data_IF_210579311787
#
_entry.id   IF_210579311787
#
_cell.length_a   1.000
_cell.length_b   1.000
_cell.length_c   1.000
_cell.angle_alpha   90.00
_cell.angle_beta   90.00
_cell.angle_gamma   90.00
#
_symmetry.space_group_name_H-M   'P 1'
#
loop_
_entity.id
_entity.type
_entity.pdbx_description
1 polymer ?
#
# COMPACT_ATOMS: atom_id res chain seq x y z
N UNK A 1 -34.27 12.89 -1.12
CA UNK A 1 -33.97 11.08 -1.00
C UNK A 1 -32.73 10.94 -2.08
N UNK A 2 -31.94 10.26 -1.44
CA UNK A 2 -30.66 10.25 -2.36
C UNK A 2 -30.56 9.00 -3.21
N UNK A 3 -30.15 8.62 -4.21
CA UNK A 3 -30.06 7.88 -5.30
C UNK A 3 -29.39 6.63 -4.54
N UNK A 4 -29.56 5.16 -5.29
CA UNK A 4 -28.60 4.01 -4.57
C UNK A 4 -27.97 3.67 -5.91
N UNK A 5 -27.15 3.51 -5.89
CA UNK A 5 -26.26 2.90 -7.42
C UNK A 5 -24.84 2.47 -6.57
N UNK A 6 -24.42 1.37 -7.51
CA UNK A 6 -23.04 0.72 -7.52
C UNK A 6 -22.26 1.86 -8.01
N UNK A 7 -20.82 1.80 -7.64
CA UNK A 7 -19.70 2.44 -7.14
C UNK A 7 -18.44 1.78 -7.96
N UNK A 8 -18.60 0.64 -8.31
CA UNK A 8 -17.42 -0.18 -8.49
C UNK A 8 -17.02 0.06 -9.68
N UNK A 9 -15.55 0.64 -9.95
CA UNK A 9 -15.21 0.77 -11.39
C UNK A 9 -14.72 -0.50 -12.15
N UNK A 10 -14.34 -0.08 -13.84
CA UNK A 10 -13.55 -1.54 -13.74
C UNK A 10 -12.18 -1.36 -13.86
N UNK A 11 -11.89 -2.66 -14.43
CA UNK A 11 -10.44 -3.13 -13.88
C UNK A 11 -10.04 -3.81 -14.53
N UNK A 12 -8.55 -3.75 -14.39
CA UNK A 12 -7.35 -4.57 -15.45
C UNK A 12 -6.70 -5.53 -14.76
N UNK A 13 -6.62 -6.55 -15.19
CA UNK A 13 -5.21 -7.76 -14.45
C UNK A 13 -4.36 -7.93 -15.84
N UNK A 14 -3.07 -8.47 -15.42
CA UNK A 14 -2.40 -9.60 -16.19
C UNK A 14 -3.20 -11.06 -16.44
N UNK A 15 -3.28 -11.03 -17.82
CA UNK A 15 -3.05 -12.99 -17.86
C UNK A 15 -2.83 -13.90 -16.92
N UNK A 16 -2.99 -14.97 -16.68
CA UNK A 16 -2.95 -15.70 -15.61
C UNK A 16 -2.56 -15.54 -13.92
N UNK A 17 -3.54 -14.02 -13.77
CA UNK A 17 -3.80 -13.75 -12.38
C UNK A 17 -4.85 -13.93 -12.00
N UNK A 18 -4.74 -13.72 -11.15
CA UNK A 18 -6.33 -14.10 -9.88
C UNK A 18 -6.53 -12.46 -9.92
N UNK A 19 -7.84 -11.59 -9.99
CA UNK A 19 -8.12 -10.36 -9.10
C UNK A 19 -9.18 -10.70 -8.42
N UNK A 20 -9.40 -10.15 -7.30
CA UNK A 20 -10.33 -9.79 -6.33
C UNK A 20 -10.79 -8.32 -6.95
N UNK A 21 -11.84 -7.98 -6.86
CA UNK A 21 -13.31 -7.27 -6.99
C UNK A 21 -14.15 -6.96 -6.17
N UNK A 22 -13.75 -5.56 -5.06
CA UNK A 22 -14.71 -5.58 -3.71
C UNK A 22 -15.81 -4.43 -4.71
N UNK A 23 -17.11 -5.27 -4.52
CA UNK A 23 -18.24 -4.37 -5.16
C UNK A 23 -18.43 -3.44 -3.81
N UNK A 24 -19.06 -2.45 -4.66
CA UNK A 24 -19.53 -1.43 -3.78
C UNK A 24 -20.27 -0.08 -4.22
N UNK A 25 -21.33 0.32 -3.29
CA UNK A 25 -22.73 1.07 -3.64
C UNK A 25 -21.95 2.50 -3.14
N UNK A 26 -22.76 3.73 -2.98
CA UNK A 26 -22.77 4.64 -2.77
C UNK A 26 -22.79 5.19 -1.33
N UNK A 27 -23.77 4.51 -0.37
CA UNK A 27 -24.23 4.23 0.48
C UNK A 27 -25.07 3.13 1.00
N UNK A 28 -24.88 2.43 2.59
CA UNK A 28 -25.16 1.50 3.11
C UNK A 28 -24.65 0.21 2.52
N UNK A 29 -25.35 -0.79 2.47
CA UNK A 29 -25.01 -2.41 2.31
C UNK A 29 -26.03 -2.83 1.35
N UNK A 30 -25.53 -3.92 0.18
CA UNK A 30 -26.21 -4.36 -0.79
C UNK A 30 -25.70 -5.73 -0.77
N UNK A 31 -26.78 -6.62 -0.83
CA UNK A 31 -26.42 -7.92 -1.93
C UNK A 31 -26.26 -8.08 -3.56
N UNK A 32 -25.17 -8.69 -4.10
CA UNK A 32 -24.78 -8.29 -5.36
C UNK A 32 -25.00 -9.79 -5.71
N UNK A 33 -25.77 -9.34 -7.61
CA UNK A 33 -26.03 -10.64 -8.29
C UNK A 33 -25.16 -10.69 -9.37
N UNK A 34 -24.59 -11.31 -10.73
CA UNK A 34 -23.94 -11.24 -11.56
C UNK A 34 -24.00 -12.14 -12.45
N UNK A 35 -24.46 -11.55 -13.31
CA UNK A 35 -25.33 -12.25 -15.03
C UNK A 35 -24.55 -11.72 -16.29
N UNK A 36 -24.46 -12.28 -17.39
CA UNK A 36 -23.97 -11.79 -19.05
C UNK A 36 -23.53 -12.82 -18.48
N UNK A 37 -22.79 -12.98 -20.65
CA UNK A 37 -22.14 -14.08 -21.15
C UNK A 37 -20.59 -14.62 -20.97
N UNK A 38 -20.36 -13.60 -20.07
CA UNK A 38 -18.90 -14.04 -19.21
C UNK A 38 -19.19 -14.54 -17.61
N UNK A 39 -20.27 -14.73 -17.01
CA UNK A 39 -20.68 -14.72 -15.79
C UNK A 39 -19.89 -15.60 -15.10
N UNK A 40 -19.58 -17.27 -15.54
CA UNK A 40 -19.26 -18.65 -15.61
C UNK A 40 -17.64 -18.32 -15.11
N UNK A 41 -16.99 -17.20 -15.86
CA UNK A 41 -15.37 -17.03 -15.31
C UNK A 41 -15.42 -16.33 -14.27
N UNK A 42 -16.15 -15.80 -13.37
CA UNK A 42 -16.95 -15.27 -12.30
C UNK A 42 -16.93 -15.88 -11.09
N UNK A 43 -16.55 -15.65 -9.87
CA UNK A 43 -16.70 -16.53 -8.59
C UNK A 43 -17.10 -15.36 -7.77
N UNK A 44 -18.68 -14.96 -7.05
CA UNK A 44 -18.99 -13.57 -6.34
C UNK A 44 -18.98 -14.68 -4.87
N UNK A 45 -18.64 -14.35 -3.83
CA UNK A 45 -18.81 -14.32 -2.86
C UNK A 45 -19.24 -13.34 -1.59
N UNK A 46 -21.07 -12.51 -1.16
CA UNK A 46 -20.91 -11.99 -0.25
C UNK A 46 -20.72 -10.30 -1.53
N UNK A 47 -19.70 -9.53 -1.00
CA UNK A 47 -19.35 -8.22 -2.20
C UNK A 47 -18.01 -8.44 -2.68
N UNK A 48 -17.24 -9.88 -2.56
CA UNK A 48 -16.29 -10.36 -3.57
C UNK A 48 -16.66 -10.75 -4.70
N UNK A 49 -15.84 -10.16 -5.58
CA UNK A 49 -16.05 -10.87 -7.21
C UNK A 49 -14.58 -11.39 -7.33
N UNK A 50 -14.00 -12.78 -7.61
CA UNK A 50 -13.00 -13.22 -7.87
C UNK A 50 -13.12 -13.43 -9.34
N UNK A 51 -12.20 -12.68 -10.14
CA UNK A 51 -11.89 -13.11 -11.85
C UNK A 51 -10.42 -13.79 -11.67
N UNK A 52 -10.34 -14.92 -12.65
CA UNK A 52 -9.76 -15.65 -12.87
C UNK A 52 -8.81 -15.59 -14.06
N UNK A 53 -8.11 -14.68 -14.73
CA UNK A 53 -7.58 -14.90 -16.08
C UNK A 53 -6.69 -15.72 -16.46
N UNK A 54 -6.77 -15.97 -17.72
CA UNK A 54 -6.39 -16.83 -18.38
C UNK A 54 -5.23 -16.65 -19.52
N UNK A 55 -4.81 -17.40 -19.97
CA UNK A 55 -3.58 -17.16 -20.88
C UNK A 55 -4.18 -16.71 -22.00
N UNK A 56 -4.01 -15.54 -22.88
CA UNK A 56 -4.22 -15.09 -24.18
C UNK A 56 -3.99 -15.54 -25.33
N UNK A 57 -4.38 -15.66 -26.07
CA UNK A 57 -3.78 -16.36 -27.17
C UNK A 57 -2.97 -16.11 -28.55
N UNK A 58 -3.35 -14.72 -28.24
CA UNK A 58 -2.67 -13.94 -29.51
C UNK A 58 -1.36 -12.90 -29.16
N UNK A 59 -1.49 -12.68 -27.59
CA UNK A 59 -0.81 -11.34 -27.17
C UNK A 59 -2.09 -10.19 -27.23
N UNK A 60 -2.92 -10.23 -27.83
CA UNK A 60 -4.17 -8.97 -27.80
C UNK A 60 -4.86 -9.31 -26.24
N UNK A 61 -4.84 -7.69 -26.04
CA UNK A 61 -6.37 -8.05 -25.14
C UNK A 61 -7.65 -9.11 -24.41
N UNK A 62 -7.93 -9.04 -24.00
CA UNK A 62 -9.24 -10.02 -23.49
C UNK A 62 -10.22 -8.86 -22.89
N UNK A 63 -11.64 -9.08 -22.94
CA UNK A 63 -12.52 -8.13 -22.33
C UNK A 63 -13.42 -9.00 -21.94
N UNK A 64 -13.67 -8.86 -20.74
CA UNK A 64 -14.92 -9.79 -20.14
C UNK A 64 -15.76 -8.98 -19.48
N UNK A 65 -16.83 -8.64 -19.95
CA UNK A 65 -18.28 -8.09 -19.24
C UNK A 65 -19.38 -9.29 -18.48
N UNK A 66 -19.68 -8.39 -17.59
CA UNK A 66 -20.61 -8.92 -16.77
C UNK A 66 -21.35 -7.56 -15.96
N UNK A 67 -23.01 -7.93 -16.20
CA UNK A 67 -23.90 -7.18 -15.82
C UNK A 67 -23.99 -7.56 -14.24
N UNK A 68 -24.16 -6.69 -12.96
CA UNK A 68 -24.10 -6.26 -11.71
C UNK A 68 -25.01 -5.84 -11.14
N UNK A 69 -25.75 -6.84 -10.89
CA UNK A 69 -27.25 -5.63 -10.14
C UNK A 69 -27.04 -5.97 -8.29
N UNK A 70 -26.93 -4.48 -7.74
CA UNK A 70 -27.17 -3.88 -6.37
C UNK A 70 -28.46 -4.38 -5.97
N UNK A 71 -28.80 -5.26 -4.63
CA UNK A 71 -29.79 -4.87 -4.25
C UNK A 71 -29.72 -4.06 -2.78
N UNK A 72 -30.12 -2.99 -2.34
CA UNK A 72 -29.98 -2.73 -1.18
C UNK A 72 -30.77 -3.05 -0.04
N UNK A 73 -29.62 -3.79 1.11
CA UNK A 73 -30.20 -4.23 2.17
C UNK A 73 -31.21 -3.50 3.20
N UNK A 74 -32.07 -3.49 3.60
CA UNK A 74 -33.26 -2.83 4.10
C UNK A 74 -32.72 -1.26 5.10
N UNK A 75 -32.50 0.05 4.58
CA UNK A 75 -32.42 1.02 5.19
C UNK A 75 -32.92 2.34 5.06
N UNK A 76 -33.42 2.64 6.14
CA UNK A 76 -34.87 3.94 6.50
C UNK A 76 -34.87 5.13 5.38
N UNK A 77 -32.98 5.49 5.25
CA UNK A 77 -33.11 6.83 3.96
C UNK A 77 -33.42 6.28 3.00
N UNK A 78 -33.66 5.29 2.26
CA UNK A 78 -33.63 5.26 0.77
C UNK A 78 -35.03 4.34 0.54
N UNK A 79 -35.28 4.56 -0.68
CA UNK A 79 -36.67 3.31 -1.54
C UNK A 79 -36.50 2.10 -1.10
N UNK A 80 -37.79 1.60 -0.10
CA UNK A 80 -37.69 -0.12 0.08
C UNK A 80 -37.88 -0.26 -0.86
N UNK A 81 -36.04 -1.75 -0.79
CA UNK A 81 -35.74 -2.54 -2.06
C UNK A 81 -35.20 -1.07 -3.34
N UNK A 82 -34.65 -0.17 -3.50
CA UNK A 82 -33.71 0.54 -4.34
C UNK A 82 -32.71 -0.41 -5.00
N UNK A 83 -32.59 -0.73 -6.21
CA UNK A 83 -31.90 -1.77 -6.91
C UNK A 83 -31.24 -0.74 -8.10
N UNK A 84 -29.85 -1.02 -8.44
CA UNK A 84 -29.12 -0.60 -9.37
C UNK A 84 -28.30 -1.45 -10.11
N UNK A 85 -28.19 -1.67 -11.27
CA UNK A 85 -27.66 -2.36 -12.25
C UNK A 85 -26.59 -1.84 -13.14
N UNK A 86 -25.24 -2.35 -13.27
CA UNK A 86 -23.90 -1.51 -14.03
C UNK A 86 -23.32 -2.42 -14.52
N UNK A 87 -22.89 -2.35 -15.98
CA UNK A 87 -22.32 -3.44 -16.95
C UNK A 87 -20.59 -3.07 -15.93
N UNK A 88 -19.88 -4.31 -15.78
CA UNK A 88 -18.29 -4.29 -15.25
C UNK A 88 -17.96 -4.46 -16.01
N UNK A 89 -16.47 -3.75 -16.84
CA UNK A 89 -15.44 -4.60 -18.02
C UNK A 89 -14.17 -4.94 -17.06
N UNK A 90 -13.56 -6.00 -17.40
CA UNK A 90 -12.33 -6.90 -16.98
C UNK A 90 -11.83 -6.66 -17.97
N UNK A 91 -10.60 -6.18 -18.46
CA UNK A 91 -9.60 -6.00 -19.75
C UNK A 91 -8.43 -6.76 -18.64
N UNK A 92 -7.64 -7.90 -19.72
CA UNK A 92 -7.42 -8.75 -19.45
C UNK A 92 -6.15 -8.08 -20.27
N UNK A 93 -5.40 -8.03 -19.81
CA UNK A 93 -3.63 -7.63 -20.46
C UNK A 93 -2.04 -8.62 -20.45
N UNK A 94 -1.69 -8.61 -21.49
CA UNK A 94 -0.70 -10.07 -21.88
C UNK A 94 0.20 -9.36 -20.58
N UNK A 95 1.01 -10.46 -19.93
CA UNK A 95 2.31 -10.54 -18.97
C UNK A 95 3.34 -10.60 -19.95
N UNK A 96 3.64 -9.26 -19.88
CA UNK A 96 5.59 -9.40 -20.92
C UNK A 96 6.42 -10.24 -20.64
N UNK A 97 5.91 -10.86 -19.19
CA UNK A 97 6.90 -11.74 -18.69
C UNK A 97 6.50 -13.04 -18.88
N UNK A 98 5.49 -13.43 -19.78
CA UNK A 98 5.09 -14.67 -20.41
C UNK A 98 5.27 -14.94 -21.46
N UNK A 99 6.03 -14.74 -22.30
CA UNK A 99 5.74 -14.59 -24.07
C UNK A 99 7.33 -15.80 -24.26
N UNK A 100 7.50 -16.58 -22.81
CA UNK A 100 8.65 -18.18 -23.11
C UNK A 100 9.88 -17.67 -23.12
N UNK A 101 10.27 -16.38 -23.13
CA UNK A 101 11.62 -15.91 -23.17
C UNK A 101 12.16 -15.94 -21.55
N UNK A 102 13.60 -15.62 -21.01
CA UNK A 102 13.75 -15.08 -19.84
C UNK A 102 14.25 -14.18 -19.51
N UNK A 103 13.42 -13.33 -18.42
CA UNK A 103 12.49 -11.89 -18.35
C UNK A 103 13.50 -11.90 -16.08
N UNK A 104 13.28 -10.57 -15.88
CA UNK A 104 13.21 -10.19 -14.71
C UNK A 104 11.61 -10.03 -14.13
N UNK A 105 10.84 -10.89 -13.68
CA UNK A 105 9.87 -10.64 -13.28
C UNK A 105 9.71 -9.54 -11.86
N UNK A 106 10.49 -9.12 -11.37
CA UNK A 106 10.44 -8.17 -10.49
C UNK A 106 10.09 -7.25 -11.08
N UNK A 107 8.82 -5.86 -10.18
CA UNK A 107 7.97 -5.09 -10.55
C UNK A 107 9.10 -4.13 -10.59
N UNK A 108 9.13 -3.00 -11.74
CA UNK A 108 9.79 -1.83 -12.51
C UNK A 108 9.86 -0.71 -11.35
N UNK A 109 8.76 -0.71 -10.45
CA UNK A 109 8.60 0.68 -9.90
C UNK A 109 8.54 0.52 -8.23
N UNK A 110 9.46 1.21 -7.32
CA UNK A 110 9.10 0.75 -5.97
C UNK A 110 8.62 2.45 -5.39
N UNK A 111 8.12 2.51 -4.34
CA UNK A 111 8.50 3.53 -3.42
C UNK A 111 8.68 3.26 -1.88
N UNK A 112 9.49 4.09 -1.07
CA UNK A 112 9.74 4.46 0.00
C UNK A 112 9.76 5.49 1.08
N UNK A 113 9.36 5.64 1.96
CA UNK A 113 9.54 6.96 2.91
C UNK A 113 10.91 7.52 2.70
N UNK A 114 10.90 8.55 3.07
CA UNK A 114 11.88 9.58 3.08
C UNK A 114 13.01 8.91 4.19
N UNK A 115 14.49 9.08 3.72
CA UNK A 115 15.67 8.32 4.82
C UNK A 115 15.00 6.66 5.52
N UNK A 116 14.24 6.00 4.62
CA UNK A 116 14.05 4.16 4.93
C UNK A 116 14.57 3.71 3.87
N UNK A 117 15.54 2.80 3.95
CA UNK A 117 16.18 1.67 2.83
C UNK A 117 14.93 0.82 2.47
N UNK A 118 14.99 0.68 1.36
CA UNK A 118 14.19 -0.04 0.50
C UNK A 118 14.94 -1.74 -0.08
N UNK A 119 14.79 -2.77 0.59
CA UNK A 119 15.07 -4.17 0.22
C UNK A 119 13.81 -4.35 -1.12
N UNK A 120 14.74 -4.81 -2.21
CA UNK A 120 13.65 -5.40 -3.03
C UNK A 120 14.18 -6.79 -3.54
N UNK A 121 13.89 -7.80 -2.96
CA UNK A 121 13.97 -9.45 -3.90
C UNK A 121 14.12 -9.03 -5.24
N UNK A 122 15.17 -9.73 -5.79
CA UNK A 122 14.65 -9.62 -7.62
C UNK A 122 14.90 -11.33 -8.02
N UNK A 123 13.61 -11.21 -9.01
CA UNK A 123 13.27 -12.48 -9.29
C UNK A 123 12.84 -12.64 -11.22
N UNK A 124 13.41 -13.56 -11.42
CA UNK A 124 13.30 -14.15 -13.10
C UNK A 124 11.90 -15.38 -12.49
N UNK A 125 11.80 -15.31 -14.74
CA UNK A 125 10.61 -16.61 -14.45
C UNK A 125 11.42 -17.58 -14.68
N UNK A 126 12.83 -17.89 -14.64
CA UNK A 126 13.61 -19.35 -14.81
C UNK A 126 13.22 -20.32 -13.64
N UNK A 127 12.35 -21.12 -14.48
CA UNK A 127 12.03 -22.70 -13.59
C UNK A 127 12.74 -23.94 -13.74
N UNK A 128 14.24 -23.37 -14.31
CA UNK A 128 14.46 -24.78 -14.69
C UNK A 128 15.38 -24.53 -13.19
N UNK A 129 15.11 -26.10 -12.69
CA UNK A 129 16.36 -26.89 -11.47
C UNK A 129 17.73 -27.04 -11.55
N UNK A 130 17.88 -26.83 -12.24
CA UNK A 130 19.22 -27.09 -13.37
C UNK A 130 19.90 -25.97 -13.54
N UNK A 131 19.40 -24.71 -13.37
CA UNK A 131 19.48 -23.50 -13.68
C UNK A 131 19.99 -22.10 -12.75
N UNK A 132 20.77 -21.30 -11.89
CA UNK A 132 20.36 -20.68 -11.62
C UNK A 132 20.80 -19.12 -12.08
N UNK A 133 20.06 -18.10 -11.29
CA UNK A 133 20.32 -16.28 -11.71
C UNK A 133 21.58 -16.08 -10.94
N UNK A 134 21.85 -15.32 -11.80
CA UNK A 134 22.74 -14.15 -11.35
C UNK A 134 22.65 -12.30 -11.84
N UNK A 135 22.70 -11.84 -10.59
CA UNK A 135 21.97 -10.32 -10.88
C UNK A 135 23.43 -9.64 -10.82
N UNK A 136 23.07 -8.54 -11.27
CA UNK A 136 24.53 -7.47 -11.09
C UNK A 136 23.51 -6.32 -11.55
N UNK A 137 24.22 -5.50 -11.17
CA UNK A 137 23.99 -3.92 -11.11
C UNK A 137 25.17 -3.19 -12.64
N UNK A 138 24.39 -3.29 -13.49
CA UNK A 138 25.52 -3.00 -14.96
C UNK A 138 25.24 -0.94 -15.33
N UNK A 139 24.37 -0.44 -14.80
CA UNK A 139 24.68 0.74 -14.89
C UNK A 139 23.31 1.79 -14.27
N UNK A 140 22.89 2.88 -14.76
CA UNK A 140 22.00 3.53 -14.35
C UNK A 140 22.16 4.93 -13.33
N UNK A 141 21.54 5.91 -13.62
CA UNK A 141 21.82 7.56 -13.35
C UNK A 141 22.57 7.11 -11.54
N UNK A 142 21.29 6.19 -11.04
CA UNK A 142 21.53 6.35 -9.57
C UNK A 142 22.23 5.07 -9.14
N UNK A 143 23.03 4.38 -9.54
CA UNK A 143 23.61 3.14 -9.37
C UNK A 143 24.23 3.15 -7.99
N UNK A 144 25.05 4.03 -7.75
CA UNK A 144 25.91 4.17 -6.15
C UNK A 144 24.76 4.19 -5.62
N UNK A 145 23.49 4.38 -5.44
CA UNK A 145 22.33 4.56 -4.02
C UNK A 145 21.83 2.95 -3.68
N UNK A 146 22.55 2.42 -4.85
CA UNK A 146 21.74 0.63 -4.89
C UNK A 146 23.30 -0.02 -4.36
N UNK A 147 23.05 -1.30 -3.80
CA UNK A 147 23.84 -2.82 -3.40
C UNK A 147 23.07 -3.20 -3.64
N UNK A 148 23.56 -4.51 -4.17
CA UNK A 148 23.49 -5.49 -4.58
C UNK A 148 24.28 -6.82 -3.88
N UNK A 149 23.44 -7.66 -3.02
CA UNK A 149 23.58 -8.93 -2.40
C UNK A 149 23.23 -10.19 -2.72
N UNK A 150 23.79 -11.20 -3.69
CA UNK A 150 22.63 -12.03 -4.05
C UNK A 150 21.71 -11.85 -5.06
N UNK A 151 20.38 -11.90 -4.83
CA UNK A 151 18.83 -11.67 -4.94
C UNK A 151 18.38 -10.46 -4.47
N UNK A 152 19.48 -9.91 -3.50
CA UNK A 152 18.53 -8.86 -2.19
C UNK A 152 19.04 -7.39 -3.10
N UNK A 153 18.69 -6.50 -4.00
CA UNK A 153 18.64 -5.13 -3.96
C UNK A 153 18.28 -4.39 -3.18
N UNK A 154 18.94 -3.45 -2.46
CA UNK A 154 18.83 -1.96 -1.21
C UNK A 154 18.80 -1.22 -2.12
N UNK A 155 17.79 -0.17 -2.08
CA UNK A 155 18.43 1.01 -1.95
C UNK A 155 18.47 1.67 -0.39
N UNK A 156 20.01 2.98 -0.52
CA UNK A 156 19.71 3.51 0.45
C UNK A 156 18.98 4.87 0.90
N UNK A 157 18.60 4.47 1.83
CA UNK A 157 18.15 5.63 2.49
C UNK A 157 18.19 6.75 1.92
N UNK A 158 17.46 7.65 1.21
CA UNK A 158 17.82 9.23 1.02
C UNK A 158 16.80 10.02 0.88
N UNK A 159 16.71 11.24 1.43
CA UNK A 159 16.10 12.55 1.64
C UNK A 159 15.25 12.71 0.99
N UNK A 160 14.08 13.26 0.90
CA UNK A 160 12.92 13.40 -0.35
C UNK A 160 13.63 15.40 -0.90
N UNK A 161 13.59 15.36 -0.43
CA UNK A 161 14.57 17.18 -1.22
C UNK A 161 16.09 17.40 -1.28
N UNK A 162 16.61 15.82 -1.54
CA UNK A 162 17.98 15.37 -2.08
C UNK A 162 17.85 16.22 -3.40
N UNK A 163 16.84 16.31 -4.56
CA UNK A 163 16.78 16.33 -5.70
C UNK A 163 15.86 16.51 -6.16
N UNK A 164 15.34 17.32 -7.75
CA UNK A 164 13.96 17.76 -8.07
C UNK A 164 13.36 16.77 -8.72
N UNK A 165 13.56 15.56 -9.04
CA UNK A 165 13.06 14.56 -8.68
C UNK A 165 13.76 13.43 -7.54
N UNK A 166 12.55 12.44 -7.22
CA UNK A 166 12.88 11.76 -5.73
C UNK A 166 12.68 10.17 -6.54
N UNK A 167 12.51 10.26 -7.67
CA UNK A 167 12.64 8.97 -8.32
C UNK A 167 14.15 8.88 -8.99
N UNK A 168 15.01 7.33 -8.36
CA UNK A 168 15.82 6.84 -8.42
C UNK A 168 15.94 6.00 -9.09
N UNK A 169 16.83 5.66 -10.44
CA UNK A 169 16.96 4.90 -11.44
C UNK A 169 17.90 3.56 -11.26
N UNK A 170 17.67 2.15 -11.30
CA UNK A 170 19.80 1.38 -11.27
C UNK A 170 19.01 0.49 -12.36
N UNK A 171 20.06 0.12 -13.72
CA UNK A 171 20.02 -0.95 -14.19
C UNK A 171 20.60 -2.57 -14.22
N UNK A 172 19.41 -3.04 -13.90
CA UNK A 172 19.84 -4.94 -13.80
C UNK A 172 19.96 -5.66 -14.76
N UNK A 173 21.13 -6.47 -14.44
CA UNK A 173 21.25 -7.85 -15.39
C UNK A 173 20.88 -8.78 -15.03
N UNK A 174 20.23 -9.47 -15.11
CA UNK A 174 19.91 -10.84 -14.96
C UNK A 174 20.36 -12.03 -15.97
N UNK A 175 21.22 -12.93 -15.49
CA UNK A 175 21.75 -14.02 -16.84
C UNK A 175 21.74 -15.32 -15.46
N UNK A 176 20.79 -16.04 -16.99
CA UNK A 176 20.69 -17.78 -16.28
C UNK A 176 21.83 -18.74 -16.91
N UNK A 177 22.38 -19.33 -16.15
CA UNK A 177 23.58 -19.71 -15.54
C UNK A 177 23.23 -21.85 -15.56
N UNK A 178 24.19 -22.22 -15.88
CA UNK A 178 23.79 -23.98 -15.85
C UNK A 178 24.72 -24.23 -15.11
N UNK A 179 24.33 -25.16 -13.89
CA UNK A 179 24.89 -25.44 -12.42
C UNK A 179 25.92 -26.45 -12.96
N UNK A 180 26.45 -27.34 -14.03
CA UNK A 180 27.25 -28.19 -14.55
C UNK A 180 28.90 -27.97 -15.36
N UNK A 181 28.67 -26.47 -15.72
CA UNK A 181 29.42 -26.11 -16.96
C UNK A 181 30.15 -24.88 -16.23
N UNK A 182 31.95 -24.18 -16.06
CA UNK A 182 32.23 -23.20 -15.49
C UNK A 182 31.44 -22.27 -16.94
N UNK A 183 30.91 -21.76 -15.88
CA UNK A 183 29.94 -19.90 -16.90
C UNK A 183 29.70 -20.36 -18.44
N UNK A 184 29.00 -20.93 -18.40
CA UNK A 184 28.08 -21.20 -19.97
C UNK A 184 26.83 -20.03 -19.68
N UNK A 185 26.91 -19.20 -19.88
CA UNK A 185 26.05 -18.28 -20.01
C UNK A 185 24.72 -18.81 -21.21
N UNK A 186 23.82 -18.93 -20.60
CA UNK A 186 21.99 -18.87 -21.91
C UNK A 186 21.48 -17.86 -22.08
N UNK A 187 21.39 -17.05 -21.16
CA UNK A 187 20.29 -16.10 -21.82
C UNK A 187 21.03 -14.99 -20.67
N UNK A 188 20.90 -13.87 -21.32
CA UNK A 188 20.73 -12.44 -20.13
C UNK A 188 19.62 -11.12 -20.66
N UNK A 189 19.39 -10.82 -19.27
CA UNK A 189 18.36 -10.08 -19.76
C UNK A 189 18.57 -8.80 -19.00
N UNK A 190 18.02 -7.68 -19.44
CA UNK A 190 18.32 -6.17 -18.57
C UNK A 190 16.81 -5.70 -18.27
N UNK A 191 16.79 -4.99 -17.29
CA UNK A 191 15.93 -4.22 -16.74
C UNK A 191 15.88 -2.98 -15.89
N UNK A 192 15.42 -2.11 -16.10
CA UNK A 192 15.63 -0.75 -15.40
C UNK A 192 14.14 -0.77 -14.12
N UNK A 193 14.98 -0.61 -13.06
CA UNK A 193 14.16 -0.46 -11.48
C UNK A 193 14.23 0.96 -10.99
N UNK A 194 12.98 1.61 -10.65
CA UNK A 194 12.72 2.80 -10.28
C UNK A 194 12.18 2.62 -8.61
N UNK A 195 13.10 3.87 -7.85
CA UNK A 195 12.23 3.71 -6.40
C UNK A 195 12.22 5.37 -6.13
N UNK A 196 10.96 5.79 -6.10
CA UNK A 196 10.39 6.93 -5.71
C UNK A 196 10.35 6.82 -4.18
N UNK A 197 11.48 8.03 -3.81
CA UNK A 197 11.24 8.68 -2.09
C UNK A 197 9.73 9.19 -1.91
N UNK A 198 9.23 9.19 -0.70
CA UNK A 198 7.71 10.05 -0.70
C UNK A 198 7.80 10.52 0.72
N UNK A 199 7.67 11.61 0.70
CA UNK A 199 7.55 12.34 2.08
C UNK A 199 6.45 12.15 2.76
N UNK A 200 6.29 10.99 3.78
CA UNK A 200 5.55 10.98 4.83
C UNK A 200 4.23 12.44 5.50
N UNK A 201 4.97 13.47 4.85
CA UNK A 201 4.29 14.39 5.76
C UNK A 201 3.30 15.48 4.53
N UNK A 202 3.57 15.21 3.47
CA UNK A 202 2.61 15.73 2.31
C UNK A 202 1.47 15.02 2.57
N UNK A 203 0.59 16.15 3.08
CA UNK A 203 -1.01 15.74 2.95
C UNK A 203 -1.37 16.14 1.49
N UNK A 204 -1.62 15.17 0.65
CA UNK A 204 -2.39 14.85 -0.43
C UNK A 204 -3.11 16.24 -0.98
N UNK A 205 -2.67 17.76 -1.40
CA UNK A 205 -3.53 18.72 -1.54
C UNK A 205 -3.82 18.30 -3.28
N UNK A 206 -3.60 17.27 -4.13
CA UNK A 206 -4.52 17.17 -5.17
C UNK A 206 -5.88 16.52 -5.36
N UNK A 207 -6.55 16.66 -4.22
CA UNK A 207 -8.36 16.52 -4.39
C UNK A 207 -8.32 17.80 -4.84
N UNK A 208 -9.05 17.76 -6.30
CA UNK A 208 -9.45 18.81 -6.99
C UNK A 208 -9.72 20.08 -6.18
N UNK A 209 -9.43 21.45 -6.69
CA UNK A 209 -10.22 22.35 -6.34
C UNK A 209 -11.43 22.73 -6.73
N UNK A 210 -12.02 22.41 -6.08
CA UNK A 210 -13.87 22.64 -5.73
C UNK A 210 -13.83 24.06 -5.59
N UNK A 211 -14.57 24.91 -5.98
CA UNK A 211 -14.31 26.20 -5.48
C UNK A 211 -15.47 26.16 -4.17
N UNK A 212 -13.90 26.44 -3.18
CA UNK A 212 -15.13 26.57 -1.56
C UNK A 212 -15.17 27.74 -2.07
N UNK A 213 -16.84 28.70 -1.88
CA UNK A 213 -17.19 29.65 -0.53
C UNK A 213 -16.64 29.43 0.20
N UNK A 214 -15.65 30.76 0.55
CA UNK A 214 -15.13 30.92 2.11
C UNK A 214 -16.33 30.87 2.92
N UNK A 215 -16.23 30.06 3.77
CA UNK A 215 -17.21 30.27 5.07
C UNK A 215 -16.15 30.08 6.09
N UNK A 216 -16.54 31.27 6.66
CA UNK A 216 -15.33 31.47 7.77
C UNK A 216 -15.93 31.13 9.25
N UNK A 217 -16.70 30.28 9.52
CA UNK A 217 -16.80 29.73 10.58
C UNK A 217 -16.06 28.36 11.07
N UNK A 218 -15.61 27.63 9.76
CA UNK A 218 -14.46 26.17 10.02
C UNK A 218 -13.82 26.63 10.69
N UNK A 219 -13.17 27.97 10.19
CA UNK A 219 -11.65 28.39 10.77
C UNK A 219 -11.27 28.60 12.52
N UNK A 220 -12.89 28.91 13.09
CA UNK A 220 -13.04 29.14 14.16
C UNK A 220 -12.60 27.87 15.48
N UNK A 221 -13.87 26.55 14.79
CA UNK A 221 -13.79 25.88 15.50
C UNK A 221 -12.13 25.18 15.35
N UNK A 222 -11.66 24.82 14.24
CA UNK A 222 -10.60 24.14 14.34
C UNK A 222 -9.44 24.80 15.21
N UNK A 223 -9.25 26.10 15.45
CA UNK A 223 -8.44 26.89 16.61
C UNK A 223 -8.67 27.08 17.63
N UNK A 224 -10.00 26.72 17.77
CA UNK A 224 -10.50 26.37 19.16
C UNK A 224 -10.27 25.05 20.03
N UNK A 225 -10.35 23.76 19.47
CA UNK A 225 -10.21 22.41 19.71
C UNK A 225 -8.36 22.52 19.68
N UNK A 226 -7.99 23.63 18.83
CA UNK A 226 -6.31 22.95 19.10
C UNK A 226 -5.87 23.51 20.41
N UNK A 227 -6.52 24.84 20.74
CA UNK A 227 -6.23 25.71 22.14
C UNK A 227 -6.35 24.88 23.22
N UNK A 228 -7.83 23.92 23.53
CA UNK A 228 -8.31 23.95 24.23
C UNK A 228 -7.78 22.02 24.65
N UNK A 229 -7.23 21.17 23.66
CA UNK A 229 -6.23 20.22 23.52
C UNK A 229 -4.94 20.61 24.50
N UNK A 230 -4.66 21.88 24.52
CA UNK A 230 -3.00 21.97 24.71
C UNK A 230 -3.16 22.81 25.86
N UNK A 231 -4.23 23.08 26.67
CA UNK A 231 -4.39 23.83 28.07
C UNK A 231 -5.31 22.97 28.96
N UNK A 232 -5.74 21.86 28.43
CA UNK A 232 -6.25 20.35 29.11
C UNK A 232 -4.84 19.58 29.19
N UNK A 233 -3.97 18.83 28.20
CA UNK A 233 -2.64 18.83 28.47
C UNK A 233 -1.74 19.60 29.51
N UNK A 234 -1.76 20.88 29.80
CA UNK A 234 -1.15 21.63 30.64
C UNK A 234 -1.28 21.38 32.14
N UNK A 235 -2.44 21.31 32.44
CA UNK A 235 -3.20 21.03 33.73
C UNK A 235 -3.42 20.00 34.38
N UNK A 236 -3.35 19.12 33.35
CA UNK A 236 -3.12 17.47 33.51
C UNK A 236 -1.38 17.22 33.90
N UNK A 237 -0.87 18.03 33.04
CA UNK A 237 0.40 17.28 33.44
C UNK A 237 0.99 18.37 34.97
N UNK A 238 0.26 19.46 35.34
CA UNK A 238 0.88 20.04 36.28
C UNK A 238 0.40 19.47 37.37
N UNK A 239 -0.57 18.89 37.09
CA UNK A 239 -1.95 17.75 38.34
C UNK A 239 -1.16 16.88 39.11
N UNK A 240 -0.70 16.07 37.75
CA UNK A 240 0.33 14.96 38.10
C UNK A 240 1.59 15.17 38.86
N UNK A 241 2.49 16.10 38.56
CA UNK A 241 3.59 16.80 38.86
C UNK A 241 3.31 16.73 40.15
N UNK A 242 2.49 17.94 41.04
CA UNK A 242 2.48 17.90 42.18
C UNK A 242 1.84 17.14 43.01
N UNK A 243 0.90 15.87 42.58
CA UNK A 243 0.91 14.26 43.22
C UNK A 243 1.95 13.79 43.77
N UNK A 244 3.18 13.72 42.48
CA UNK A 244 4.24 13.26 42.85
C UNK A 244 4.81 13.45 43.47
N UNK A 245 5.41 14.62 43.59
CA UNK A 245 6.22 15.77 44.66
C UNK A 245 5.47 15.31 45.98
N UNK A 246 4.17 15.57 46.33
CA UNK A 246 3.75 15.29 47.45
C UNK A 246 3.95 14.01 48.17
N UNK A 247 3.87 12.80 47.37
CA UNK A 247 3.93 11.55 47.60
C UNK A 247 5.32 11.18 48.06
N UNK A 248 6.03 11.63 47.38
CA UNK A 248 7.70 11.53 47.78
C UNK A 248 7.90 12.11 49.00
N UNK A 249 7.65 13.63 49.00
CA UNK A 249 7.82 14.18 50.22
C UNK A 249 6.91 13.52 51.49
N UNK A 250 5.93 12.86 51.48
CA UNK A 250 5.36 12.04 52.61
C UNK A 250 6.57 10.70 52.93
N UNK A 251 6.82 10.04 52.33
CA UNK A 251 7.70 8.89 51.84
C UNK A 251 9.02 9.66 52.56
N UNK A 252 10.10 10.69 52.15
CA UNK A 252 10.68 10.83 52.70
C UNK A 252 10.97 11.40 54.13
N UNK A 253 9.70 12.02 54.60
CA UNK A 253 9.51 12.16 56.05
C UNK A 253 8.89 11.05 56.45
N UNK A 254 8.46 9.89 56.64
CA UNK A 254 8.00 8.46 56.78
C UNK A 254 9.32 8.08 56.87
N UNK A 255 10.37 7.92 56.42
CA UNK A 255 11.78 7.29 56.26
C UNK A 255 12.54 8.14 57.43
N UNK A 256 12.70 9.48 57.44
CA UNK A 256 13.35 9.91 58.69
C UNK A 256 12.89 9.88 59.98
N UNK A 257 11.32 9.85 60.36
CA UNK A 257 10.46 9.50 61.83
C UNK A 257 11.20 8.13 62.11
N UNK A 258 11.56 6.98 61.25
CA UNK A 258 12.07 5.68 61.50
C UNK A 258 13.37 5.64 61.58
N UNK A 259 14.36 6.74 61.49
CA UNK A 259 15.73 6.94 61.54
C UNK A 259 16.15 7.70 62.80
N UNK A 260 14.90 7.97 63.18
CA UNK A 260 15.29 8.82 65.01
C UNK A 260 14.31 7.64 65.61
N UNK A 261 14.01 6.45 65.72
CA UNK A 261 13.29 5.78 67.01
C UNK A 261 14.72 4.43 66.84
N UNK A 262 16.10 4.85 66.31
CA UNK A 262 17.02 3.76 67.03
C UNK A 262 18.28 3.95 67.37
N UNK A 263 18.05 5.77 68.23
CA UNK A 263 19.58 6.21 68.74
C UNK A 263 18.59 6.20 69.99
N UNK A 264 18.50 5.26 71.21
CA UNK A 264 19.05 5.17 72.79
C UNK A 264 18.59 3.74 73.10
N UNK A 265 19.80 2.62 72.91
CA UNK A 265 19.68 1.58 73.48
C UNK A 265 21.07 1.30 73.80
N UNK A 266 22.01 2.14 74.73
CA UNK A 266 23.03 1.31 75.87
C UNK A 266 23.16 2.66 76.64
#
# INVERSE_FOLDING_TARGET
>A
MLAFFITTNNVSTLENTSKVITLAVNAGSATFDITGGDADKFTLNGNKLTFKATALKDGNDATYRINIKATKVFDLHFPLFATDEQTLVVTVTNNPDNDGKFHITTADAFSTPENTNKVITLATNNKDPLMYNVFEIIDGEDANKFTLKGDELTFKATAFKARNNATYRVNIRATKVENNIINFFVEAVEKTLTVTVINPNTVNTNAAKLPSVEDDNTKVTARAVRKESKTASKTLLAKTGKTLRARLSHIRHKNQQKSSFSANGL
#
